data_IF_396958997899
#
_entry.id   IF_396958997899
#
_cell.length_a   1.000
_cell.length_b   1.000
_cell.length_c   1.000
_cell.angle_alpha   90.00
_cell.angle_beta   90.00
_cell.angle_gamma   90.00
#
_symmetry.space_group_name_H-M   'P 1'
#
loop_
_entity.id
_entity.type
_entity.pdbx_description
1 polymer ?
#
# COMPACT_ATOMS: atom_id res chain seq x y z
N UNK A 1 13.25 -0.14 10.17
CA UNK A 1 12.62 0.14 8.56
C UNK A 1 11.30 1.04 8.34
N UNK A 2 11.65 1.78 7.42
CA UNK A 2 10.49 2.48 7.12
C UNK A 2 9.56 2.19 6.13
N UNK A 3 8.82 1.95 6.53
CA UNK A 3 7.46 1.27 5.43
C UNK A 3 6.77 2.63 4.26
N UNK A 4 6.91 2.17 3.40
CA UNK A 4 6.64 3.59 2.55
C UNK A 4 5.38 3.25 1.92
N UNK A 5 4.44 1.89 2.07
CA UNK A 5 2.98 1.89 1.67
C UNK A 5 2.51 1.44 3.18
N UNK A 6 1.22 2.25 3.29
CA UNK A 6 0.42 1.84 4.77
C UNK A 6 -1.03 1.61 4.26
N UNK A 7 -1.96 1.28 4.83
CA UNK A 7 -3.41 0.98 4.69
C UNK A 7 -4.46 2.20 5.97
N UNK A 8 -4.87 2.89 5.08
CA UNK A 8 -5.93 3.62 5.73
C UNK A 8 -7.49 3.36 5.29
N UNK A 9 -8.11 3.57 6.89
CA UNK A 9 -9.76 2.30 6.71
C UNK A 9 -10.31 4.27 6.28
N UNK A 10 -11.36 3.53 5.44
CA UNK A 10 -12.39 4.48 4.93
C UNK A 10 -13.44 4.78 5.57
N UNK A 11 -14.04 5.87 6.05
CA UNK A 11 -15.40 5.88 6.25
C UNK A 11 -16.25 4.63 6.00
N UNK A 12 -16.20 4.80 4.73
CA UNK A 12 -17.09 3.54 4.57
C UNK A 12 -16.78 2.05 4.64
N UNK A 13 -15.62 2.01 5.56
CA UNK A 13 -15.17 0.69 6.23
C UNK A 13 -14.51 -0.28 5.45
N UNK A 14 -14.50 0.28 4.00
CA UNK A 14 -13.02 -0.14 3.39
C UNK A 14 -11.59 0.14 3.73
N UNK A 15 -10.76 -0.41 2.82
CA UNK A 15 -9.38 0.22 3.11
C UNK A 15 -8.80 0.31 1.66
N UNK A 16 -8.16 1.18 2.30
CA UNK A 16 -7.37 2.31 0.82
C UNK A 16 -5.58 2.27 1.20
N UNK A 17 -5.09 1.81 0.31
CA UNK A 17 -3.37 1.29 0.39
C UNK A 17 -2.96 2.91 -0.19
N UNK A 18 -2.06 3.53 0.57
CA UNK A 18 -1.69 4.64 0.24
C UNK A 18 0.00 4.84 0.57
N UNK A 19 1.03 5.68 -0.14
CA UNK A 19 2.43 5.64 -0.12
C UNK A 19 2.60 7.06 1.15
N UNK A 20 2.97 6.67 1.95
CA UNK A 20 3.07 7.18 2.88
C UNK A 20 4.18 8.67 2.56
N UNK A 21 4.72 8.48 2.00
CA UNK A 21 6.10 10.08 1.25
C UNK A 21 5.19 10.69 0.81
N UNK A 22 4.08 10.22 0.18
CA UNK A 22 3.26 11.15 -1.08
C UNK A 22 1.54 11.74 -0.63
N UNK A 23 1.37 10.50 0.54
CA UNK A 23 -0.24 10.77 0.86
C UNK A 23 -0.86 10.14 -0.49
N UNK A 24 -0.78 9.92 -0.94
CA UNK A 24 -2.15 9.50 -2.28
C UNK A 24 -1.70 8.14 -2.58
N UNK A 25 -2.79 7.41 -2.77
CA UNK A 25 -3.31 5.86 -3.32
C UNK A 25 -2.55 5.54 -3.87
N UNK A 26 -2.15 4.49 -3.87
CA UNK A 26 -1.13 3.67 -4.73
C UNK A 26 -2.10 2.78 -6.33
N UNK A 27 -1.25 3.46 -7.10
CA UNK A 27 -1.90 2.71 -8.21
C UNK A 27 -0.88 1.59 -8.80
N UNK A 28 -1.18 0.11 -9.04
CA UNK A 28 -1.06 -0.83 -9.07
C UNK A 28 -1.34 -1.13 -10.62
N UNK A 29 -0.58 -0.91 -11.72
CA UNK A 29 -1.37 -1.81 -13.20
C UNK A 29 -2.99 -0.47 -13.51
N UNK A 30 -2.35 0.96 -13.31
CA UNK A 30 -3.33 1.78 -13.83
C UNK A 30 -4.41 1.49 -13.31
N UNK A 31 -4.71 0.94 -11.58
CA UNK A 31 -6.25 0.48 -11.14
C UNK A 31 -5.52 1.33 -9.79
N UNK A 32 -6.22 2.11 -8.87
CA UNK A 32 -6.54 2.48 -7.71
C UNK A 32 -6.41 1.77 -6.67
N UNK A 33 -6.09 0.91 -5.77
CA UNK A 33 -5.80 0.57 -4.30
C UNK A 33 -6.61 0.92 -3.24
N UNK A 34 -7.89 1.09 -4.12
CA UNK A 34 -9.23 1.54 -2.96
C UNK A 34 -10.18 0.80 -2.89
N UNK A 35 -10.82 1.20 -1.73
CA UNK A 35 -12.32 0.57 -1.14
C UNK A 35 -12.00 -0.79 -1.39
N UNK A 36 -11.40 -1.08 -0.30
CA UNK A 36 -10.42 -2.81 -0.17
C UNK A 36 -11.26 -3.15 0.88
N UNK A 37 -11.08 -4.67 0.75
CA UNK A 37 -10.86 -5.27 1.81
C UNK A 37 -9.81 -5.90 2.68
N UNK A 38 -10.15 -5.20 4.15
CA UNK A 38 -8.99 -5.38 4.54
C UNK A 38 -7.69 -6.73 4.82
N UNK A 39 -8.44 -8.28 4.47
CA UNK A 39 -7.51 -9.32 3.88
C UNK A 39 -6.70 -8.52 2.67
N UNK A 40 -7.37 -8.66 1.62
CA UNK A 40 -6.70 -8.21 0.73
C UNK A 40 -5.91 -6.58 0.72
N UNK A 41 -5.70 -5.50 1.34
CA UNK A 41 -5.22 -4.39 1.40
C UNK A 41 -4.01 -4.68 2.63
N UNK A 42 -3.97 -5.75 3.48
CA UNK A 42 -2.91 -6.25 4.13
C UNK A 42 -2.15 -7.12 3.72
N UNK A 43 -2.96 -7.86 2.43
CA UNK A 43 -1.62 -8.91 1.47
C UNK A 43 -0.99 -8.10 0.77
N UNK A 44 -1.49 -6.88 -0.03
CA UNK A 44 -1.12 -6.03 -0.72
C UNK A 44 0.08 -5.00 -0.27
N UNK A 45 -0.56 -4.52 0.55
CA UNK A 45 0.58 -3.46 1.70
C UNK A 45 2.14 -4.44 2.48
N UNK A 46 1.88 -5.40 2.62
CA UNK A 46 3.12 -6.42 2.60
C UNK A 46 3.72 -6.72 1.52
N UNK A 47 3.04 -6.89 0.24
CA UNK A 47 3.77 -7.04 -0.96
C UNK A 47 4.79 -5.75 -1.40
N UNK A 48 4.00 -4.71 -1.43
CA UNK A 48 4.67 -3.64 -1.82
C UNK A 48 5.87 -3.43 -0.85
N UNK A 49 5.64 -3.52 0.44
CA UNK A 49 6.61 -2.68 1.38
C UNK A 49 7.65 -3.76 1.47
N UNK A 50 7.59 -4.96 0.82
CA UNK A 50 8.72 -6.32 0.72
C UNK A 50 9.67 -6.25 -0.44
N UNK A 51 8.72 -5.12 -1.27
CA UNK A 51 9.32 -5.35 -2.98
C UNK A 51 10.45 -3.52 -2.79
N UNK A 52 9.48 -2.89 -2.10
CA UNK A 52 10.60 -1.51 -1.70
C UNK A 52 11.65 -1.81 -1.03
N UNK A 53 11.93 -2.67 -0.13
CA UNK A 53 12.41 -3.20 1.00
C UNK A 53 13.91 -4.18 0.10
N UNK A 54 12.99 -4.84 -0.69
CA UNK A 54 14.42 -5.60 -1.87
C UNK A 54 14.99 -4.91 -2.83
N UNK A 55 14.57 -3.64 -3.23
CA UNK A 55 15.02 -2.51 -4.15
C UNK A 55 16.54 -1.86 -3.31
N UNK A 56 15.94 -1.71 -2.03
CA UNK A 56 16.89 -0.38 -1.40
C UNK A 56 17.69 -1.51 -1.03
N UNK A 57 17.80 -2.72 -0.58
CA UNK A 57 18.85 -3.91 -0.60
C UNK A 57 19.24 -4.11 -1.28
N UNK A 58 19.06 -4.07 -2.57
CA UNK A 58 20.13 -4.21 -4.03
C UNK A 58 20.70 -3.11 -4.15
N UNK A 59 20.93 -1.81 -3.68
CA UNK A 59 21.39 -0.85 -3.95
C UNK A 59 22.60 -0.08 -3.00
#
# INVERSE_FOLDING_TARGET
MTQRYDIEKTPEGTWDIIDVFTGMPVVEVGVPLIDMPIEEADDLVELLNCRDRQQREDT
#
